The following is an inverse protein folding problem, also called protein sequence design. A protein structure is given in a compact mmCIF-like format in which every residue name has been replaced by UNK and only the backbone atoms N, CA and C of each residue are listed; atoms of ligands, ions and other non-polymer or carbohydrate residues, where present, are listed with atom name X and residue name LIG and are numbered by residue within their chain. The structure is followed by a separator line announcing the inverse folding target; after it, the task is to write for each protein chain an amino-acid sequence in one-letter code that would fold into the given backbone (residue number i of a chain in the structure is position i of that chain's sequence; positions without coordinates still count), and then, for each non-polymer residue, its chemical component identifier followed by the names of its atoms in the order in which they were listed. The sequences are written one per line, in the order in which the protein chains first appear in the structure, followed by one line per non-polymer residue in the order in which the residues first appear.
data_IF_314225664506
#
_entry.id   IF_314225664506
#
_cell.length_a   1.000
_cell.length_b   1.000
_cell.length_c   1.000
_cell.angle_alpha   90.00
_cell.angle_beta   90.00
_cell.angle_gamma   90.00
#
_symmetry.space_group_name_H-M   'P 1'
#
loop_
_entity.id
_entity.type
_entity.pdbx_description
1 polymer ?
#
# COMPACT_ATOMS: atom_id res chain seq x y z
N UNK A 1 8.08 -0.38 18.17
CA UNK A 1 7.02 -0.58 16.90
C UNK A 1 7.23 -0.75 15.60
N UNK A 2 6.88 -1.74 14.89
CA UNK A 2 7.30 -2.27 13.73
C UNK A 2 6.72 -1.42 12.68
N UNK A 3 6.94 -1.24 11.62
CA UNK A 3 6.52 -0.50 10.17
C UNK A 3 7.11 -1.60 9.09
N UNK A 4 5.58 -2.62 8.97
CA UNK A 4 6.12 -3.44 7.29
C UNK A 4 5.16 -2.57 6.32
N UNK A 5 6.70 -2.71 5.46
CA UNK A 5 6.35 -2.20 3.82
C UNK A 5 5.90 -3.17 3.10
N UNK A 6 4.29 -2.99 2.78
CA UNK A 6 4.16 -4.51 1.96
C UNK A 6 3.91 -4.29 0.38
N UNK A 7 4.48 -4.26 -0.94
CA UNK A 7 4.65 -3.99 -1.87
C UNK A 7 3.33 -4.80 -2.80
N UNK A 8 2.67 -4.33 -3.38
CA UNK A 8 1.58 -4.73 -4.06
C UNK A 8 1.95 -4.57 -5.67
N UNK A 9 2.22 -5.83 -5.95
CA UNK A 9 2.87 -5.31 -7.83
C UNK A 9 1.70 -6.53 -8.92
N UNK A 10 0.60 -5.66 -9.65
CA UNK A 10 -0.73 -6.35 -10.02
C UNK A 10 -0.08 -6.06 -11.72
N UNK A 11 -0.05 -7.08 -12.43
CA UNK A 11 0.58 -7.17 -13.77
C UNK A 11 1.87 -6.73 -14.09
N UNK A 12 2.60 -6.96 -13.14
CA UNK A 12 3.66 -6.97 -13.51
C UNK A 12 4.86 -5.97 -13.13
N UNK A 13 4.16 -5.26 -12.63
CA UNK A 13 4.28 -3.84 -12.35
C UNK A 13 5.80 -3.41 -11.56
N UNK A 14 7.21 -3.23 -11.76
CA UNK A 14 8.61 -3.05 -10.79
C UNK A 14 8.49 -2.03 -10.39
N UNK A 15 7.77 -1.74 -9.18
CA UNK A 15 7.76 -1.07 -8.36
C UNK A 15 9.24 -0.65 -7.03
N UNK A 16 9.44 -2.03 -7.20
CA UNK A 16 10.43 -2.56 -5.66
C UNK A 16 11.59 -1.98 -5.86
N UNK A 17 12.14 -1.38 -7.06
CA UNK A 17 13.38 -0.39 -6.89
C UNK A 17 13.17 0.86 -6.57
N UNK A 18 11.97 1.24 -6.63
CA UNK A 18 11.53 2.92 -6.55
C UNK A 18 11.30 2.70 -4.81
N UNK A 19 10.70 1.73 -4.12
CA UNK A 19 10.48 1.60 -2.65
C UNK A 19 12.05 1.85 -1.78
N UNK A 20 13.02 1.92 -2.32
CA UNK A 20 13.52 1.78 -1.86
C UNK A 20 14.59 3.02 -0.92
N UNK A 21 14.15 4.07 -1.67
CA UNK A 21 14.18 5.15 -1.63
C UNK A 21 13.45 5.75 -0.68
N UNK A 22 12.00 5.46 -0.37
CA UNK A 22 11.09 5.66 0.69
C UNK A 22 11.68 5.70 1.79
N UNK A 23 12.43 4.28 2.41
CA UNK A 23 12.99 3.84 3.27
C UNK A 23 13.36 4.94 4.28
N UNK A 24 14.58 5.48 3.94
CA UNK A 24 15.57 6.62 4.57
C UNK A 24 14.74 7.87 4.83
N UNK A 25 13.94 8.22 4.09
CA UNK A 25 13.12 9.07 4.38
C UNK A 25 11.79 9.02 5.44
N UNK A 26 11.32 7.53 5.33
CA UNK A 26 10.78 7.14 6.58
C UNK A 26 11.18 6.94 7.93
N UNK A 27 12.11 6.58 8.04
CA UNK A 27 13.01 6.25 8.71
C UNK A 27 13.50 8.04 9.73
N UNK A 28 13.70 8.73 8.77
CA UNK A 28 13.79 9.87 9.35
C UNK A 28 12.70 10.91 9.31
N UNK A 29 11.52 10.85 8.99
CA UNK A 29 10.40 11.49 9.15
C UNK A 29 9.58 10.80 10.23
N UNK A 30 9.40 9.67 10.57
CA UNK A 30 8.42 8.79 11.58
C UNK A 30 9.81 8.18 12.63
N UNK A 31 10.73 8.95 12.27
CA UNK A 31 11.60 8.39 13.83
C UNK A 31 11.46 6.77 13.85
N UNK A 32 11.82 5.88 12.86
CA UNK A 32 11.57 4.66 13.36
C UNK A 32 12.83 4.32 13.28
N UNK A 33 13.62 3.27 14.08
CA UNK A 33 14.38 2.81 14.00
C UNK A 33 14.63 1.87 12.94
N UNK A 34 16.01 1.38 11.94
CA UNK A 34 16.12 1.53 11.02
C UNK A 34 15.52 -0.68 11.42
N UNK A 35 15.79 -1.37 12.45
CA UNK A 35 15.67 -2.37 12.85
C UNK A 35 14.13 -2.85 13.02
N UNK A 36 13.45 -1.77 12.75
CA UNK A 36 11.66 -1.66 12.95
C UNK A 36 10.84 -1.36 12.01
N UNK A 37 11.55 -1.59 10.42
CA UNK A 37 11.18 -1.41 9.18
C UNK A 37 11.33 -2.99 8.34
N UNK A 38 10.41 -3.40 8.19
CA UNK A 38 10.96 -4.61 7.24
C UNK A 38 9.95 -4.40 5.75
N UNK A 39 10.74 -4.73 5.19
CA UNK A 39 9.57 -5.12 3.59
C UNK A 39 9.90 -6.16 3.20
N UNK A 40 7.89 -6.96 3.02
CA UNK A 40 7.99 -8.26 2.94
C UNK A 40 7.91 -8.65 1.20
N UNK A 41 8.10 -9.53 0.89
CA UNK A 41 8.00 -10.02 -0.55
C UNK A 41 6.68 -9.13 -1.44
N UNK A 42 6.88 -8.91 -2.57
CA UNK A 42 5.63 -8.43 -3.47
C UNK A 42 4.39 -9.45 -3.14
N UNK A 43 3.53 -8.75 -3.19
CA UNK A 43 2.27 -9.64 -3.69
C UNK A 43 1.88 -9.52 -4.88
N UNK A 44 2.09 -10.43 -5.84
CA UNK A 44 1.67 -10.06 -7.19
C UNK A 44 0.09 -10.41 -7.30
N UNK A 45 -0.84 -10.96 -6.64
CA UNK A 45 -2.42 -10.81 -6.91
C UNK A 45 -3.02 -10.76 -6.00
N UNK A 46 -4.21 -9.93 -5.86
CA UNK A 46 -5.52 -9.75 -4.76
C UNK A 46 -6.77 -10.02 -5.62
N UNK A 47 -7.79 -10.15 -4.64
CA UNK A 47 -9.04 -10.23 -5.31
C UNK A 47 -9.44 -9.25 -6.36
N UNK A 48 -9.69 -10.64 -7.19
CA UNK A 48 -10.34 -9.55 -8.40
C UNK A 48 -11.73 -8.58 -8.02
N UNK A 49 -12.38 -9.12 -7.64
CA UNK A 49 -13.56 -8.36 -6.96
C UNK A 49 -13.36 -6.87 -6.92
N UNK A 50 -12.01 -6.76 -6.12
CA UNK A 50 -11.66 -5.41 -5.49
C UNK A 50 -11.26 -4.39 -6.56
N UNK A 51 -11.05 -4.98 -8.24
CA UNK A 51 -11.19 -4.49 -8.91
C UNK A 51 -12.15 -3.81 -9.65
N UNK A 52 -12.57 -2.82 -10.01
CA UNK A 52 -13.55 -1.82 -10.88
C UNK A 52 -13.27 -1.98 -11.78
N UNK A 53 -13.68 -2.82 -12.90
CA UNK A 53 -13.09 -2.51 -14.27
C UNK A 53 -13.67 -1.54 -14.96
N UNK A 54 -15.02 -1.07 -14.71
CA UNK A 54 -15.68 0.31 -15.62
C UNK A 54 -14.12 1.56 -15.54
N UNK A 55 -13.74 1.66 -14.15
CA UNK A 55 -13.10 2.53 -13.70
C UNK A 55 -11.80 2.47 -14.11
N UNK A 56 -11.45 1.16 -14.41
CA UNK A 56 -9.90 0.70 -14.32
C UNK A 56 -9.03 1.02 -12.79
N UNK A 57 -9.62 1.09 -11.97
CA UNK A 57 -9.31 1.11 -10.38
C UNK A 57 -9.76 0.18 -9.49
N UNK A 58 -8.62 0.25 -8.29
CA UNK A 58 -9.21 -1.12 -7.41
C UNK A 58 -10.14 0.12 -6.16
N UNK A 59 -10.80 -0.29 -5.59
CA UNK A 59 -11.63 0.18 -4.38
C UNK A 59 -10.79 -0.31 -3.26
N UNK A 60 -10.37 1.32 -2.71
CA UNK A 60 -9.73 1.33 -1.62
C UNK A 60 -9.41 0.64 -0.37
N UNK A 61 -11.37 0.96 0.15
CA UNK A 61 -11.62 0.72 1.68
C UNK A 61 -11.41 -1.28 1.58
N UNK A 62 -11.80 -1.33 0.57
CA UNK A 62 -11.62 -2.97 0.31
C UNK A 62 -10.83 -3.99 0.18
N UNK A 63 -9.20 -2.53 -0.49
CA UNK A 63 -8.41 -3.57 -0.23
C UNK A 63 -7.69 -3.41 1.40
N UNK A 64 -8.06 -2.14 1.85
CA UNK A 64 -7.38 -2.28 3.48
C UNK A 64 -7.94 -3.29 4.42
N UNK A 65 -9.07 -3.16 3.80
CA UNK A 65 -10.33 -4.53 4.58
C UNK A 65 -9.57 -5.59 4.47
N UNK A 66 -9.39 -6.29 3.40
CA UNK A 66 -8.82 -7.48 2.74
C UNK A 66 -7.31 -7.91 3.17
N UNK A 67 -6.47 -6.36 3.34
CA UNK A 67 -5.45 -6.75 3.59
C UNK A 67 -4.92 -6.97 5.25
N UNK A 68 -6.25 -6.44 5.99
CA UNK A 68 -6.57 -6.45 7.29
C UNK A 68 -6.53 -7.69 8.05
N UNK A 69 -7.30 -8.28 6.91
CA UNK A 69 -7.80 -9.55 7.41
C UNK A 69 -7.13 -10.62 7.19
N UNK A 70 -6.03 -10.53 5.71
CA UNK A 70 -5.08 -11.63 5.46
C UNK A 70 -4.39 -11.34 6.21
N UNK A 71 -3.47 -10.36 5.98
CA UNK A 71 -2.21 -10.12 6.71
C UNK A 71 -1.82 -10.35 8.31
N UNK A 72 -3.32 -9.68 9.40
CA UNK A 72 -3.30 -9.54 10.22
C UNK A 72 -2.23 -9.04 11.12
N UNK A 73 -1.82 -8.03 11.12
CA UNK A 73 -0.77 -7.49 11.25
C UNK A 73 -0.87 -6.93 12.99
N UNK A 74 -0.16 -7.08 13.91
CA UNK A 74 0.23 -7.43 15.48
C UNK A 74 0.04 -6.13 15.96
N UNK A 75 -0.42 -5.68 17.22
CA UNK A 75 -0.47 -5.13 18.14
C UNK A 75 0.64 -3.64 17.58
N UNK A 76 1.64 -4.11 17.80
CA UNK A 76 2.90 -3.26 17.89
C UNK A 76 3.47 -3.40 16.30
N UNK A 77 2.55 -3.80 15.32
CA UNK A 77 2.95 -3.37 14.09
C UNK A 77 2.17 -2.76 13.12
N UNK A 78 2.75 -1.41 12.11
CA UNK A 78 1.85 -1.00 10.89
C UNK A 78 2.17 -0.98 9.73
N UNK A 79 1.30 -1.62 9.03
CA UNK A 79 1.29 -1.97 7.87
C UNK A 79 1.00 -0.96 6.51
N UNK A 80 2.16 -0.51 5.97
CA UNK A 80 2.00 0.77 5.12
C UNK A 80 2.05 -0.49 3.41
N UNK A 81 1.04 -0.62 2.67
CA UNK A 81 0.79 -1.27 1.43
C UNK A 81 1.33 -0.32 0.36
N UNK A 82 1.61 -0.73 -0.37
CA UNK A 82 2.75 0.54 -1.29
C UNK A 82 2.06 -0.08 -2.72
N UNK A 83 1.34 0.38 -3.44
CA UNK A 83 0.06 -0.72 -4.53
C UNK A 83 0.71 0.59 -5.75
N UNK A 84 1.29 -0.40 -7.02
CA UNK A 84 1.75 0.05 -8.43
C UNK A 84 0.48 0.25 -9.20
N UNK A 85 -0.72 0.40 -8.45
CA UNK A 85 -1.92 0.83 -9.33
C UNK A 85 -2.78 1.99 -8.71
N UNK A 86 -3.65 2.05 -9.70
CA UNK A 86 -4.73 3.35 -9.46
C UNK A 86 -6.20 2.97 -7.99
N UNK A 87 -6.23 3.51 -7.61
CA UNK A 87 -7.15 3.41 -6.89
C UNK A 87 -8.50 4.78 -6.67
N UNK A 88 -9.66 3.91 -5.85
CA UNK A 88 -11.09 5.20 -5.65
C UNK A 88 -11.13 5.12 -4.37
N UNK A 89 -11.66 5.83 -3.68
CA UNK A 89 -12.76 5.45 -2.55
C UNK A 89 -13.81 6.48 -2.56
N UNK A 90 -15.14 6.34 -1.94
CA UNK A 90 -16.17 6.22 -2.12
C UNK A 90 -16.70 6.99 -3.40
N UNK A 91 -17.25 8.16 -3.42
CA UNK A 91 -17.84 8.90 -4.58
C UNK A 91 -16.41 9.57 -5.26
N UNK A 92 -15.43 9.83 -5.29
CA UNK A 92 -14.01 10.28 -5.28
C UNK A 92 -13.47 9.66 -6.80
N UNK A 93 -13.08 10.59 -7.42
CA UNK A 93 -12.26 10.12 -8.71
C UNK A 93 -10.94 9.09 -8.94
N UNK A 94 -10.23 9.09 -7.56
CA UNK A 94 -9.03 8.73 -7.25
C UNK A 94 -8.47 8.85 -5.70
N UNK A 95 -7.81 8.30 -5.64
CA UNK A 95 -6.90 8.57 -4.05
C UNK A 95 -5.76 8.55 -4.07
N UNK A 96 -4.88 8.87 -3.62
CA UNK A 96 -3.64 8.96 -3.19
C UNK A 96 -3.16 8.04 -2.51
N UNK A 97 -3.96 7.73 -1.53
CA UNK A 97 -3.87 6.69 -0.14
C UNK A 97 -5.02 6.94 0.50
N UNK A 98 -5.00 5.81 1.60
CA UNK A 98 -5.84 5.51 2.76
C UNK A 98 -5.52 5.25 4.06
N UNK A 99 -5.46 5.30 5.03
CA UNK A 99 -5.91 4.42 5.89
C UNK A 99 -6.89 4.08 6.80
N UNK A 100 -7.15 3.05 7.97
CA UNK A 100 -7.80 3.07 8.78
C UNK A 100 -7.83 3.58 10.12
N UNK A 101 -8.34 4.38 10.42
CA UNK A 101 -8.56 5.14 11.45
C UNK A 101 -8.23 4.54 12.36
N UNK A 102 -7.35 4.37 13.45
CA UNK A 102 -7.16 3.73 14.77
C UNK A 102 -6.48 2.24 14.29
N UNK A 103 -7.13 1.87 13.07
CA UNK A 103 -6.05 0.46 12.85
C UNK A 103 -5.02 0.24 12.29
N UNK A 104 -4.22 -0.62 11.69
CA UNK A 104 -3.13 -0.91 11.56
C UNK A 104 -2.39 -1.04 10.39
N UNK A 105 -3.41 -0.56 8.92
CA UNK A 105 -2.97 -1.13 8.07
C UNK A 105 -3.36 0.42 7.27
N UNK A 106 -2.31 0.96 6.37
CA UNK A 106 -2.78 2.06 5.20
C UNK A 106 -2.21 1.76 3.86
N UNK A 107 -2.91 2.20 2.78
CA UNK A 107 -2.22 2.08 1.52
C UNK A 107 -1.36 3.62 0.98
N UNK A 108 -0.83 3.24 0.25
CA UNK A 108 -0.60 4.58 -0.64
C UNK A 108 -0.52 3.75 -2.55
N UNK A 109 -0.97 5.01 -3.43
CA UNK A 109 -1.57 4.69 -4.56
C UNK A 109 -0.46 5.33 -5.33
N UNK A 110 0.64 4.41 -6.05
CA UNK A 110 1.70 5.14 -6.77
C UNK A 110 1.69 5.39 -8.32
N UNK A 111 0.75 4.94 -8.92
CA UNK A 111 0.00 5.35 -10.62
C UNK A 111 0.30 6.85 -11.26
N UNK A 112 -0.41 7.26 -10.30
CA UNK A 112 -0.60 8.84 -10.68
C UNK A 112 0.39 10.01 -10.14
N UNK A 113 1.32 9.16 -8.99
CA UNK A 113 1.86 9.71 -8.19
C UNK A 113 3.98 9.78 -9.60
N UNK A 114 3.73 8.79 -10.06
CA UNK A 114 4.89 8.36 -10.92
C UNK A 114 5.23 8.82 -11.85
N UNK A 115 6.09 10.04 -12.57
CA UNK A 115 6.03 10.33 -13.69
C UNK A 115 5.66 9.59 -14.61
N UNK A 116 4.64 9.95 -16.03
CA UNK A 116 4.52 9.72 -16.93
C UNK A 116 5.19 9.32 -18.31
N UNK A 117 5.13 8.24 -18.61
CA UNK A 117 5.86 7.82 -19.43
C UNK A 117 5.52 7.34 -20.18
#
# INVERSE_FOLDING_TARGET
MRLIIQPIMVNGNKILEDISFIIPTLLTVFKFEKDAVIINKPIPEIPKHLFDGKRNQYQSDHLLSWLQKTLKPSNNTKLLAVCAFDAYFGNYNFCFGEAIIGGRVAAVYLQRLLPQY
#
